data_IF_356057088352
#
_entry.id   IF_356057088352
#
_cell.length_a   1.000
_cell.length_b   1.000
_cell.length_c   1.000
_cell.angle_alpha   90.00
_cell.angle_beta   90.00
_cell.angle_gamma   90.00
#
_symmetry.space_group_name_H-M   'P 1'
#
loop_
_entity.id
_entity.type
_entity.pdbx_description
1 polymer ?
#
# COMPACT_ATOMS: atom_id res chain seq x y z
N UNK A 1 -2.69 27.81 8.77
CA UNK A 1 -1.71 27.49 9.19
C UNK A 1 -1.62 26.47 7.80
N UNK A 2 -0.66 26.80 6.78
CA UNK A 2 -0.18 26.55 5.08
C UNK A 2 0.61 24.99 5.59
N UNK A 3 -0.76 24.04 5.60
CA UNK A 3 -0.15 22.32 6.16
C UNK A 3 1.29 21.82 5.11
N UNK A 4 0.80 22.76 3.41
CA UNK A 4 1.76 22.29 2.59
C UNK A 4 2.93 22.88 2.35
N UNK A 5 4.00 22.41 2.49
CA UNK A 5 5.23 23.23 2.78
C UNK A 5 6.20 23.22 1.17
N UNK A 6 5.56 22.27 0.41
CA UNK A 6 6.51 22.04 -1.48
C UNK A 6 5.59 21.47 -1.91
N UNK A 7 5.06 22.32 -3.39
CA UNK A 7 4.60 21.40 -4.38
C UNK A 7 5.15 19.64 -4.74
N UNK A 8 4.05 18.86 -4.81
CA UNK A 8 4.31 17.70 -5.25
C UNK A 8 3.25 17.39 -6.39
N UNK A 9 4.18 16.29 -7.49
CA UNK A 9 3.70 15.84 -8.53
C UNK A 9 4.00 14.61 -8.53
N UNK A 10 2.72 13.86 -9.42
CA UNK A 10 2.34 12.57 -9.11
C UNK A 10 3.78 11.71 -9.59
N UNK A 11 4.31 12.30 -10.48
CA UNK A 11 6.24 12.34 -10.81
C UNK A 11 6.91 12.11 -10.16
N UNK A 12 7.32 12.84 -9.03
CA UNK A 12 7.94 13.04 -8.25
C UNK A 12 7.80 12.12 -6.75
N UNK A 13 6.13 11.92 -6.63
CA UNK A 13 6.02 10.74 -5.51
C UNK A 13 6.47 9.51 -6.10
N UNK A 14 6.26 9.13 -7.62
CA UNK A 14 6.17 8.33 -8.13
C UNK A 14 8.01 7.77 -8.28
N UNK A 15 8.83 8.79 -8.73
CA UNK A 15 10.35 8.57 -8.48
C UNK A 15 11.06 8.24 -7.41
N UNK A 16 10.34 9.04 -5.93
CA UNK A 16 10.95 8.97 -5.15
C UNK A 16 10.98 7.53 -4.07
N UNK A 17 9.38 6.80 -4.67
CA UNK A 17 9.02 5.85 -4.14
C UNK A 17 9.82 4.83 -4.70
N UNK A 18 9.89 4.67 -5.93
CA UNK A 18 11.14 4.27 -6.69
C UNK A 18 12.22 3.87 -5.75
N UNK A 19 13.51 5.02 -6.01
CA UNK A 19 14.54 5.14 -5.13
C UNK A 19 14.49 4.56 -4.08
N UNK A 20 13.31 5.12 -2.98
CA UNK A 20 13.42 3.95 -1.67
C UNK A 20 13.20 2.85 -1.85
N UNK A 21 13.14 2.15 -3.21
CA UNK A 21 12.86 0.75 -3.22
C UNK A 21 11.70 -0.07 -3.74
N UNK A 22 10.56 0.54 -4.09
CA UNK A 22 9.36 -0.20 -5.02
C UNK A 22 9.63 -0.03 -6.43
N UNK A 23 9.13 -1.35 -7.11
CA UNK A 23 9.77 -1.84 -8.15
C UNK A 23 8.29 -1.17 -9.16
N UNK A 24 7.28 -1.17 -8.73
CA UNK A 24 6.38 -0.27 -9.11
C UNK A 24 5.71 0.65 -8.36
N UNK A 25 5.05 1.65 -8.92
CA UNK A 25 4.04 2.57 -8.04
C UNK A 25 3.06 3.33 -8.80
N UNK A 26 2.04 3.55 -8.62
CA UNK A 26 1.05 3.96 -9.00
C UNK A 26 -0.26 5.03 -8.23
N UNK A 27 -1.05 5.70 -8.48
CA UNK A 27 -1.87 6.72 -7.69
C UNK A 27 -3.42 6.60 -8.28
N UNK A 28 -4.05 6.29 -7.37
CA UNK A 28 -5.64 6.58 -7.66
C UNK A 28 -6.20 7.24 -7.29
N UNK A 29 -7.23 8.00 -7.27
CA UNK A 29 -7.84 8.54 -6.27
C UNK A 29 -9.31 7.42 -5.59
N UNK A 30 -9.05 8.26 -4.55
CA UNK A 30 -9.25 7.64 -3.09
C UNK A 30 -11.02 7.04 -3.22
N UNK A 31 -12.16 7.70 -3.83
CA UNK A 31 -13.11 8.15 -4.43
C UNK A 31 -13.52 7.00 -5.29
N UNK A 32 -12.74 7.08 -6.08
CA UNK A 32 -13.05 5.21 -6.62
C UNK A 32 -12.82 4.25 -5.97
N UNK A 33 -12.39 4.04 -4.95
CA UNK A 33 -11.49 2.87 -3.60
C UNK A 33 -12.74 3.22 -2.45
N UNK A 34 -13.68 3.49 -2.25
CA UNK A 34 -14.45 3.62 -1.29
C UNK A 34 -13.61 4.02 -0.32
N UNK A 35 -12.77 5.22 0.04
CA UNK A 35 -12.30 5.57 1.00
C UNK A 35 -12.80 6.52 1.98
N UNK A 36 -14.24 6.38 1.73
CA UNK A 36 -15.35 7.37 2.48
C UNK A 36 -15.15 7.32 4.51
N UNK A 37 -14.08 6.00 4.77
CA UNK A 37 -14.33 5.99 6.18
C UNK A 37 -12.79 6.46 6.54
N UNK A 38 -11.99 6.53 5.91
CA UNK A 38 -10.76 7.94 5.99
C UNK A 38 -11.04 9.13 5.92
N UNK A 39 -10.27 9.67 6.63
CA UNK A 39 -10.23 11.82 6.91
C UNK A 39 -9.92 11.85 5.47
N UNK A 40 -11.12 13.04 5.10
CA UNK A 40 -10.84 14.09 3.46
C UNK A 40 -9.08 13.94 3.66
N UNK A 41 -8.54 14.16 4.70
CA UNK A 41 -7.16 14.88 4.14
C UNK A 41 -6.23 13.77 3.94
N UNK A 42 -6.46 12.25 4.24
CA UNK A 42 -5.39 11.12 4.14
C UNK A 42 -5.95 10.16 2.93
N UNK A 43 -7.40 10.65 2.64
CA UNK A 43 -8.31 9.41 1.65
C UNK A 43 -8.24 10.30 0.27
N UNK A 44 -7.85 11.24 0.26
CA UNK A 44 -7.77 11.84 -1.34
C UNK A 44 -7.51 11.22 -2.68
N UNK A 45 -5.90 10.72 -2.07
CA UNK A 45 -5.41 9.97 -3.30
C UNK A 45 -3.86 8.57 -2.47
N UNK A 46 -4.43 7.55 -2.94
CA UNK A 46 -3.86 6.36 -2.85
C UNK A 46 -2.95 6.08 -3.64
N UNK A 47 -1.66 6.33 -2.89
CA UNK A 47 -0.28 5.67 -3.78
C UNK A 47 -0.06 4.05 -3.15
N UNK A 48 0.02 3.24 -4.39
CA UNK A 48 0.02 1.77 -4.33
C UNK A 48 1.50 1.42 -4.71
N UNK A 49 2.35 0.89 -3.66
CA UNK A 49 3.48 0.38 -4.30
C UNK A 49 3.77 -1.25 -4.50
N UNK A 50 4.23 -1.57 -5.22
CA UNK A 50 4.62 -3.01 -5.59
C UNK A 50 6.40 -3.54 -5.72
N UNK A 51 5.83 -4.90 -5.12
CA UNK A 51 7.54 -5.22 -5.18
C UNK A 51 7.63 -6.76 -6.34
N UNK A 52 8.35 -6.83 -6.69
CA UNK A 52 9.07 -8.18 -7.57
C UNK A 52 9.11 -9.11 -6.56
N UNK A 53 8.58 -10.27 -6.60
CA UNK A 53 8.70 -11.76 -5.59
C UNK A 53 9.93 -12.11 -6.36
N UNK A 54 10.48 -12.80 -5.94
CA UNK A 54 12.23 -13.61 -6.17
C UNK A 54 11.50 -15.04 -6.95
N UNK A 55 11.54 -15.02 -8.34
CA UNK A 55 11.42 -15.89 -9.73
C UNK A 55 11.78 -17.05 -9.41
N UNK A 56 13.06 -17.66 -8.70
CA UNK A 56 13.45 -18.48 -8.09
C UNK A 56 12.14 -19.79 -7.02
N UNK A 57 11.67 -18.52 -6.52
CA UNK A 57 10.66 -19.45 -5.88
C UNK A 57 9.28 -19.89 -6.75
N UNK A 58 8.83 -19.58 -7.95
CA UNK A 58 7.70 -19.51 -8.73
C UNK A 58 8.60 -21.15 -8.90
N UNK A 59 9.49 -21.58 -9.48
CA UNK A 59 9.95 -22.70 -9.82
C UNK A 59 9.87 -23.61 -9.08
N UNK A 60 9.29 -23.79 -7.58
CA UNK A 60 8.66 -24.55 -6.63
C UNK A 60 7.56 -25.10 -6.92
N UNK A 61 7.64 -26.52 -7.10
CA UNK A 61 5.63 -27.11 -7.53
C UNK A 61 5.08 -26.93 -6.45
N UNK A 62 5.64 -27.28 -5.09
CA UNK A 62 4.68 -27.37 -4.40
C UNK A 62 4.25 -25.90 -3.69
N UNK A 63 3.19 -26.01 -3.77
CA UNK A 63 2.35 -24.27 -3.50
C UNK A 63 2.59 -24.26 -2.10
N UNK A 64 2.57 -24.89 -1.10
CA UNK A 64 3.03 -24.72 0.47
C UNK A 64 4.48 -24.76 0.85
N UNK A 65 5.00 -24.54 -0.66
CA UNK A 65 6.88 -24.53 0.33
C UNK A 65 7.24 -23.15 1.43
N UNK A 66 7.83 -23.71 1.94
CA UNK A 66 8.17 -22.97 2.57
C UNK A 66 8.51 -21.40 2.47
N UNK A 67 9.84 -21.99 1.54
CA UNK A 67 10.74 -20.56 0.21
C UNK A 67 9.37 -19.45 -0.11
N UNK A 68 8.33 -20.18 -0.39
CA UNK A 68 7.19 -19.33 -1.19
C UNK A 68 6.66 -17.51 0.13
N UNK A 69 6.51 -18.70 0.80
CA UNK A 69 6.19 -17.84 2.03
C UNK A 69 7.21 -17.35 2.36
N UNK A 70 8.39 -17.15 2.75
CA UNK A 70 9.21 -16.71 3.23
C UNK A 70 9.71 -15.53 2.21
N UNK A 71 9.52 -15.73 0.82
CA UNK A 71 9.49 -14.56 -0.04
C UNK A 71 9.02 -13.62 -0.11
N UNK A 72 7.17 -14.03 0.29
CA UNK A 72 6.60 -12.84 0.71
C UNK A 72 6.71 -12.04 1.30
N UNK A 73 7.00 -12.80 2.95
CA UNK A 73 7.27 -12.21 3.86
C UNK A 73 8.24 -10.98 3.78
N UNK A 74 9.50 -11.42 2.69
CA UNK A 74 10.84 -10.37 2.67
C UNK A 74 10.41 -8.90 1.73
N UNK A 75 9.39 -9.63 0.70
CA UNK A 75 8.77 -8.38 -0.22
C UNK A 75 7.73 -7.72 0.73
N UNK A 76 6.95 -8.12 1.48
CA UNK A 76 6.36 -7.57 2.44
C UNK A 76 6.77 -6.63 3.43
N UNK A 77 8.02 -6.96 3.85
CA UNK A 77 8.67 -6.56 4.72
C UNK A 77 9.63 -4.96 4.09
N UNK A 78 9.84 -5.50 3.14
CA UNK A 78 10.53 -4.21 1.83
C UNK A 78 9.74 -3.03 1.44
N UNK A 79 8.17 -3.70 1.50
CA UNK A 79 7.41 -2.77 0.94
C UNK A 79 6.63 -1.47 1.89
N UNK A 80 6.77 -2.68 3.04
CA UNK A 80 6.44 -1.44 4.56
C UNK A 80 7.38 -0.55 4.95
N UNK A 81 8.72 -0.80 4.84
CA UNK A 81 9.86 0.23 4.62
C UNK A 81 9.52 0.72 3.96
N UNK A 82 9.52 1.02 2.87
CA UNK A 82 9.95 1.60 1.94
C UNK A 82 8.25 2.72 2.29
N UNK A 83 6.90 2.38 2.30
CA UNK A 83 6.00 2.58 2.88
C UNK A 83 6.19 3.87 4.03
N UNK A 84 6.94 3.39 4.73
CA UNK A 84 7.20 4.50 6.11
C UNK A 84 8.29 5.44 5.63
N UNK A 85 9.42 4.91 5.25
CA UNK A 85 10.15 6.34 4.39
C UNK A 85 9.52 7.41 3.49
N UNK A 86 8.63 6.55 2.59
CA UNK A 86 7.68 7.15 1.67
C UNK A 86 6.94 8.64 2.51
N UNK A 87 6.30 7.84 3.45
CA UNK A 87 5.11 8.81 4.67
C UNK A 87 6.30 10.08 4.68
N UNK A 88 7.39 9.44 6.05
CA UNK A 88 8.03 10.93 6.50
C UNK A 88 8.12 11.76 5.36
N UNK A 89 8.89 11.13 4.21
CA UNK A 89 9.27 12.32 3.07
C UNK A 89 7.64 13.27 2.76
N UNK A 90 6.62 12.88 2.53
CA UNK A 90 5.78 13.47 2.08
C UNK A 90 5.32 14.07 3.18
N UNK A 91 5.56 13.44 4.85
CA UNK A 91 4.84 14.59 5.89
C UNK A 91 6.20 15.95 5.67
N UNK A 92 7.46 15.80 5.53
CA UNK A 92 8.23 17.06 5.30
C UNK A 92 7.83 18.12 4.34
N UNK A 93 7.59 16.98 3.22
CA UNK A 93 6.86 18.23 2.23
C UNK A 93 5.37 18.92 2.73
N UNK A 94 4.81 18.30 3.67
CA UNK A 94 3.93 18.95 4.49
C UNK A 94 2.37 18.16 4.09
N UNK A 95 2.49 16.97 3.40
CA UNK A 95 1.52 16.01 2.96
C UNK A 95 1.24 14.52 4.17
N UNK A 96 0.22 14.86 5.08
CA UNK A 96 -0.12 13.85 6.13
C UNK A 96 -0.45 12.97 5.41
N UNK A 97 0.06 11.58 5.64
CA UNK A 97 -0.53 10.32 5.08
C UNK A 97 -0.52 9.05 6.40
N UNK A 98 -1.07 7.98 5.87
CA UNK A 98 -1.44 7.03 6.91
C UNK A 98 -0.78 5.51 5.80
N UNK A 99 -0.31 4.77 6.43
CA UNK A 99 0.28 3.36 5.80
C UNK A 99 -1.31 2.55 5.89
N UNK A 100 -1.63 2.05 4.85
CA UNK A 100 -2.96 0.94 5.17
C UNK A 100 -1.66 -0.55 4.98
N UNK A 101 -1.88 -1.39 5.74
CA UNK A 101 -0.93 -2.66 5.68
C UNK A 101 -1.47 -3.66 4.88
N UNK A 102 -1.06 -4.57 4.42
CA UNK A 102 -1.49 -5.93 4.03
C UNK A 102 -2.24 -6.58 5.06
N UNK A 103 -3.58 -7.13 4.78
CA UNK A 103 -4.09 -7.82 6.21
C UNK A 103 -4.62 -7.20 6.82
N UNK A 104 -3.92 -5.83 7.06
CA UNK A 104 -4.88 -5.20 8.28
C UNK A 104 -6.27 -5.28 8.27
N UNK A 105 -6.94 -5.47 9.59
CA UNK A 105 -8.55 -5.53 9.68
C UNK A 105 -8.61 -4.54 10.76
N UNK A 106 -10.03 -3.77 11.02
CA UNK A 106 -10.17 -2.70 11.97
C UNK A 106 -10.97 -3.76 13.08
N UNK A 107 -10.47 -3.75 13.91
CA UNK A 107 -10.74 -5.22 14.83
C UNK A 107 -11.48 -4.39 15.96
N UNK A 108 -12.09 -2.86 15.90
CA UNK A 108 -13.58 -2.03 16.42
C UNK A 108 -14.96 -2.75 15.48
N UNK A 109 -14.45 -3.26 14.24
CA UNK A 109 -15.52 -4.08 13.61
C UNK A 109 -15.98 -5.24 13.80
N UNK A 110 -14.74 -5.73 14.84
CA UNK A 110 -15.12 -7.54 15.70
C UNK A 110 -16.35 -7.72 15.83
N UNK A 111 -17.63 -8.09 15.26
CA UNK A 111 -18.93 -8.28 16.53
C UNK A 111 -19.31 -9.79 17.16
N UNK A 112 -18.34 -10.17 17.88
CA UNK A 112 -17.94 -11.38 18.43
C UNK A 112 -17.84 -12.58 17.64
N UNK A 113 -18.18 -12.54 16.08
CA UNK A 113 -18.15 -13.55 15.62
C UNK A 113 -16.56 -14.08 15.03
N UNK A 114 -16.65 -14.90 15.27
CA UNK A 114 -15.18 -15.29 14.81
C UNK A 114 -15.25 -16.44 13.52
N UNK A 115 -16.46 -16.42 12.95
CA UNK A 115 -16.57 -16.89 11.60
C UNK A 115 -16.90 -15.81 10.53
N UNK A 116 -17.10 -14.28 10.96
CA UNK A 116 -17.38 -13.13 10.67
C UNK A 116 -16.00 -12.91 9.66
N UNK A 117 -16.00 -12.54 8.15
CA UNK A 117 -15.05 -12.17 7.54
C UNK A 117 -14.98 -10.94 7.68
N UNK A 118 -13.95 -10.26 7.94
CA UNK A 118 -13.33 -8.72 8.61
C UNK A 118 -13.14 -8.28 6.59
N UNK A 119 -12.81 -7.10 6.51
CA UNK A 119 -12.48 -6.78 5.50
C UNK A 119 -11.44 -5.97 5.31
N UNK A 120 -10.38 -5.48 5.24
CA UNK A 120 -9.26 -4.49 5.18
C UNK A 120 -10.05 -3.17 4.83
N UNK A 121 -9.24 -2.58 5.22
CA UNK A 121 -9.81 -0.95 5.03
C UNK A 121 -9.99 -0.70 3.57
N UNK A 122 -8.90 -1.27 2.92
CA UNK A 122 -9.03 -0.63 1.12
C UNK A 122 -8.63 -1.63 0.65
N UNK A 123 -9.35 -2.04 -0.47
CA UNK A 123 -9.11 -3.29 -1.37
C UNK A 123 -7.82 -3.23 -2.11
N UNK A 124 -7.18 -3.94 -1.45
CA UNK A 124 -5.71 -3.72 -2.64
C UNK A 124 -5.50 -4.02 -3.81
N UNK A 125 -6.03 -5.25 -4.20
CA UNK A 125 -6.48 -5.54 -5.96
C UNK A 125 -7.16 -4.73 -6.39
N UNK A 126 -8.37 -3.81 -6.01
CA UNK A 126 -9.22 -2.75 -6.67
C UNK A 126 -7.77 -1.73 -6.65
N UNK A 127 -7.03 -1.51 -5.38
CA UNK A 127 -6.35 -0.27 -5.34
C UNK A 127 -4.96 -0.13 -6.85
N UNK A 128 -5.00 -1.53 -6.92
CA UNK A 128 -3.83 -2.50 -7.69
C UNK A 128 -4.21 -1.73 -9.24
N UNK A 129 -5.82 -2.16 -9.63
CA UNK A 129 -5.93 -1.69 -10.70
C UNK A 129 -6.15 -0.51 -11.24
N UNK A 130 -6.96 0.14 -10.00
CA UNK A 130 -7.56 2.03 -10.51
C UNK A 130 -6.32 2.71 -10.17
N UNK A 131 -4.99 2.29 -9.93
CA UNK A 131 -3.85 3.02 -10.14
C UNK A 131 -3.20 2.28 -11.16
N UNK A 132 -3.66 1.21 -11.59
CA UNK A 132 -3.17 1.42 -13.60
C UNK A 132 -1.32 -0.09 -13.16
N UNK A 133 -1.57 -0.45 -11.98
CA UNK A 133 -0.88 -1.48 -12.07
C UNK A 133 -1.17 -3.27 -11.91
N UNK A 134 -2.22 -3.26 -12.05
CA UNK A 134 -3.21 -4.75 -12.77
C UNK A 134 -4.32 -4.43 -13.78
N UNK A 135 -4.95 -5.83 -13.99
CA UNK A 135 -6.31 -5.73 -14.65
C UNK A 135 -6.91 -6.41 -14.10
#
# INVERSE_FOLDING_TARGET
>A
MEIYRKPLTAAAIKARARELGADLVGIADGARLDSSHITQLDGGRVIVLAKRLNDGVARIRRWDDRHKYYNDELALTHLEETSLELVYWLEDCGYPALIVPPTHVDASQYQNNPKAHLTPMLSLPHAAVEAGLGT
#
